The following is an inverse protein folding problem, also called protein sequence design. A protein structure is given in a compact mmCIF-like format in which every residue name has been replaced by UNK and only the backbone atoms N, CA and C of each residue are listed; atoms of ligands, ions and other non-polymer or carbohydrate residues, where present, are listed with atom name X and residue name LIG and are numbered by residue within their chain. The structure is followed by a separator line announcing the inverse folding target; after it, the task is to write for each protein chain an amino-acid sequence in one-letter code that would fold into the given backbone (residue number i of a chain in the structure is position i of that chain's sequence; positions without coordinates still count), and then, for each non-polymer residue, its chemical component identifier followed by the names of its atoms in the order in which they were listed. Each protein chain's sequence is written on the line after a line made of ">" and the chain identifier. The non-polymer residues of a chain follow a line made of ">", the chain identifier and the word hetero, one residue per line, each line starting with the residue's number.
data_IF_202303584316
#
_entry.id   IF_202303584316
#
_cell.length_a   1.000
_cell.length_b   1.000
_cell.length_c   1.000
_cell.angle_alpha   90.00
_cell.angle_beta   90.00
_cell.angle_gamma   90.00
#
_symmetry.space_group_name_H-M   'P 1'
#
loop_
_entity.id
_entity.type
_entity.pdbx_description
1 polymer ?
#
# COMPACT_ATOMS: atom_id res chain seq x y z
N UNK A 1 15.69 -0.62 2.23
CA UNK A 1 14.57 0.14 2.57
C UNK A 1 13.29 -0.27 2.63
N UNK A 2 12.90 -0.45 1.38
CA UNK A 2 12.05 -0.68 0.85
C UNK A 2 11.03 -1.70 1.42
N UNK A 3 11.54 -2.71 1.28
CA UNK A 3 11.25 -4.28 2.26
C UNK A 3 10.92 -3.96 3.33
N UNK A 4 11.71 -3.14 4.50
CA UNK A 4 11.61 -2.82 5.56
C UNK A 4 10.15 -2.31 5.81
N UNK A 5 9.88 -1.36 4.77
CA UNK A 5 8.29 -0.59 5.20
C UNK A 5 7.31 -1.36 4.84
N UNK A 6 7.53 -2.60 3.84
CA UNK A 6 6.18 -3.47 3.34
C UNK A 6 6.28 -4.43 4.60
N UNK A 7 7.24 -4.91 4.98
CA UNK A 7 7.23 -6.19 6.24
C UNK A 7 6.62 -5.11 7.63
N UNK A 8 6.81 -4.06 7.93
CA UNK A 8 6.19 -3.47 8.70
C UNK A 8 4.71 -3.35 8.93
N UNK A 9 3.94 -3.01 7.59
CA UNK A 9 2.97 -2.49 7.13
C UNK A 9 2.20 -3.73 7.23
N UNK A 10 2.81 -4.75 6.53
CA UNK A 10 1.80 -6.13 6.32
C UNK A 10 1.57 -6.81 7.99
N UNK A 11 2.88 -6.66 9.39
CA UNK A 11 2.49 -7.42 10.07
C UNK A 11 2.36 -6.41 11.38
N UNK A 12 1.74 -4.95 10.86
CA UNK A 12 1.58 -3.82 11.72
C UNK A 12 0.87 -4.69 13.31
N UNK A 13 -0.24 -5.38 13.07
CA UNK A 13 -1.20 -5.84 14.08
C UNK A 13 -0.33 -6.94 15.01
N UNK A 14 0.50 -7.95 14.40
CA UNK A 14 1.31 -8.70 14.76
C UNK A 14 1.96 -7.85 15.56
N UNK A 15 3.11 -6.84 15.28
CA UNK A 15 3.87 -6.16 16.10
C UNK A 15 3.18 -5.44 16.81
N UNK A 16 2.21 -5.12 16.62
CA UNK A 16 1.45 -4.49 18.25
C UNK A 16 1.13 -5.39 19.14
N UNK A 17 0.82 -6.49 18.91
CA UNK A 17 0.27 -7.67 19.72
C UNK A 17 1.17 -7.88 20.64
N UNK A 18 2.39 -8.24 19.70
CA UNK A 18 3.88 -8.61 20.49
C UNK A 18 4.28 -7.78 21.77
N UNK A 19 4.21 -6.26 20.87
CA UNK A 19 4.54 -4.63 22.12
C UNK A 19 3.65 -4.69 22.88
N UNK A 20 2.23 -5.08 23.00
CA UNK A 20 1.55 -4.66 24.05
C UNK A 20 1.79 -5.80 24.85
N UNK A 21 2.32 -7.35 24.84
CA UNK A 21 2.48 -8.38 25.61
C UNK A 21 3.41 -7.50 26.30
N UNK A 22 4.87 -7.30 25.39
CA UNK A 22 6.05 -7.36 26.08
C UNK A 22 5.67 -5.75 27.09
N UNK A 23 4.91 -4.83 26.64
CA UNK A 23 5.10 -3.76 27.64
C UNK A 23 4.44 -4.20 28.93
N UNK A 24 3.34 -5.01 28.95
CA UNK A 24 2.61 -5.26 29.72
C UNK A 24 3.39 -6.15 31.02
N UNK A 25 4.47 -7.12 30.79
CA UNK A 25 5.34 -7.76 31.05
C UNK A 25 6.43 -6.64 31.88
N UNK A 26 6.98 -5.79 30.92
CA UNK A 26 7.69 -4.85 31.15
C UNK A 26 6.97 -3.65 32.63
N UNK A 27 6.17 -3.38 32.25
CA UNK A 27 5.00 -2.55 32.99
C UNK A 27 4.68 -3.38 34.48
N UNK A 28 4.24 -4.55 34.69
CA UNK A 28 4.43 -5.18 36.07
C UNK A 28 5.74 -5.53 36.36
N UNK A 29 6.67 -5.36 35.63
CA UNK A 29 8.43 -5.86 36.35
C UNK A 29 8.59 -4.32 36.80
N UNK A 30 8.67 -2.95 35.68
CA UNK A 30 8.62 -1.92 37.07
C UNK A 30 7.90 -1.41 37.75
N UNK A 31 6.41 -1.67 38.15
CA UNK A 31 5.90 -1.77 38.99
C UNK A 31 5.85 -2.72 40.13
N UNK A 32 6.84 -3.71 40.30
CA UNK A 32 7.18 -4.69 41.31
C UNK A 32 8.15 -3.80 41.66
N UNK A 33 9.49 -3.28 40.51
CA UNK A 33 10.41 -2.63 41.58
C UNK A 33 10.10 -1.39 41.55
N UNK A 34 9.57 -0.72 41.44
CA UNK A 34 9.00 0.69 41.82
C UNK A 34 8.40 0.59 43.24
N UNK A 35 7.32 -0.55 43.78
CA UNK A 35 7.37 -0.54 45.04
C UNK A 35 7.90 -1.12 46.00
N UNK A 36 9.46 -1.86 45.52
CA UNK A 36 10.21 -2.04 46.71
C UNK A 36 11.02 -0.87 46.37
N UNK A 37 11.34 0.10 45.75
CA UNK A 37 11.70 1.18 46.22
C UNK A 37 11.07 2.25 47.10
N UNK A 38 9.70 2.32 47.04
CA UNK A 38 8.79 3.04 47.34
C UNK A 38 8.71 2.43 49.34
N UNK A 39 9.05 1.20 49.55
CA UNK A 39 9.07 0.59 50.51
C UNK A 39 10.27 0.53 51.29
N UNK A 40 11.66 0.73 50.67
CA UNK A 40 12.74 0.71 51.46
C UNK A 40 12.62 2.52 52.67
N UNK A 41 13.35 1.62 53.75
CA UNK A 41 13.03 3.12 54.85
C UNK A 41 14.43 3.40 54.59
N UNK A 42 15.65 3.05 54.71
CA UNK A 42 17.11 3.28 54.70
C UNK A 42 17.58 3.70 53.69
N UNK A 43 18.19 4.79 53.06
CA UNK A 43 18.71 5.56 52.19
C UNK A 43 19.90 4.37 51.52
N UNK A 44 20.73 3.70 51.78
CA UNK A 44 20.99 2.84 51.20
C UNK A 44 20.32 1.57 50.55
N UNK A 45 19.58 1.29 50.97
CA UNK A 45 18.49 -0.08 50.42
C UNK A 45 18.24 1.07 49.18
N UNK A 46 17.76 2.16 48.97
CA UNK A 46 16.84 2.57 48.00
C UNK A 46 17.88 3.18 47.02
N UNK A 47 19.75 3.24 47.32
CA UNK A 47 20.14 3.22 45.99
C UNK A 47 20.84 2.50 45.52
N UNK A 48 20.61 0.94 46.28
CA UNK A 48 21.35 -0.46 45.18
C UNK A 48 19.79 -1.04 44.52
N UNK A 49 18.50 -0.44 45.27
CA UNK A 49 17.29 -0.34 44.51
C UNK A 49 17.00 0.18 43.31
N UNK A 50 17.32 1.56 43.24
CA UNK A 50 17.46 2.29 41.74
C UNK A 50 18.57 1.66 40.67
N UNK A 51 19.67 1.16 41.40
CA UNK A 51 20.39 0.71 39.98
C UNK A 51 19.65 -0.88 39.44
N UNK A 52 18.70 -1.46 40.32
CA UNK A 52 18.10 -2.43 39.38
C UNK A 52 17.06 -1.78 38.98
N UNK A 53 16.39 -0.80 39.30
CA UNK A 53 15.07 -0.15 38.65
C UNK A 53 15.58 0.33 37.48
N UNK A 54 16.94 0.72 36.95
CA UNK A 54 17.27 1.35 35.75
C UNK A 54 17.21 0.13 35.12
N UNK A 55 17.29 -0.84 35.44
CA UNK A 55 17.01 -2.00 33.91
C UNK A 55 15.56 -1.89 33.58
N UNK A 56 14.63 -2.08 34.71
CA UNK A 56 13.43 -1.87 33.94
C UNK A 56 13.31 -0.44 33.45
N UNK A 57 13.55 0.33 33.70
CA UNK A 57 13.54 1.52 33.43
C UNK A 57 13.26 1.41 31.62
N UNK A 58 15.17 0.82 31.24
CA UNK A 58 15.29 0.97 30.35
C UNK A 58 14.64 0.05 29.03
N UNK A 59 13.73 -1.11 29.73
CA UNK A 59 13.26 -2.14 28.67
C UNK A 59 12.15 -1.49 28.72
N UNK A 60 11.38 -0.16 29.47
CA UNK A 60 10.04 0.07 29.11
C UNK A 60 10.06 1.23 28.24
N UNK A 61 11.31 1.96 28.32
CA UNK A 61 11.65 2.99 27.44
C UNK A 61 11.48 2.23 25.92
N UNK A 62 12.98 0.95 25.96
CA UNK A 62 12.90 0.37 24.52
C UNK A 62 11.60 0.28 23.70
N UNK A 63 10.87 -0.49 24.80
CA UNK A 63 9.03 -0.84 24.30
C UNK A 63 8.25 0.31 23.61
N UNK A 64 8.21 1.61 24.41
CA UNK A 64 7.85 2.92 24.05
C UNK A 64 8.45 3.58 23.22
N UNK A 65 9.79 3.73 22.76
CA UNK A 65 10.65 3.86 21.53
C UNK A 65 10.05 2.94 20.28
N UNK A 66 10.23 1.93 20.58
CA UNK A 66 9.89 0.70 19.29
C UNK A 66 8.43 1.14 19.06
N UNK A 67 7.34 1.22 19.86
CA UNK A 67 6.13 1.28 19.69
C UNK A 67 5.45 2.66 18.88
N UNK A 68 6.32 3.78 19.80
CA UNK A 68 6.01 5.23 18.90
C UNK A 68 6.69 4.89 17.34
N UNK A 69 8.03 4.32 17.38
CA UNK A 69 8.39 4.18 16.18
C UNK A 69 8.13 3.65 15.36
N UNK A 70 7.26 2.58 15.25
CA UNK A 70 6.29 1.55 14.43
C UNK A 70 4.81 2.63 14.00
N UNK A 71 4.78 3.44 15.27
CA UNK A 71 3.03 4.25 15.10
C UNK A 71 3.67 5.34 13.93
N UNK A 72 4.72 5.85 14.13
CA UNK A 72 5.06 7.34 13.33
C UNK A 72 5.44 6.44 11.82
N UNK A 73 6.25 5.09 11.68
CA UNK A 73 6.08 4.35 10.09
C UNK A 73 4.91 4.34 9.93
N UNK A 74 3.65 3.77 10.15
CA UNK A 74 2.52 3.56 9.82
C UNK A 74 1.97 4.70 9.51
N UNK A 75 1.73 5.58 10.21
CA UNK A 75 0.98 7.02 10.24
C UNK A 75 1.56 7.86 9.29
N UNK A 76 2.68 8.40 8.98
CA UNK A 76 3.45 9.45 8.52
C UNK A 76 4.19 8.50 7.17
N UNK A 77 4.86 7.56 7.73
CA UNK A 77 5.63 7.04 6.45
C UNK A 77 5.42 6.42 5.55
N UNK A 78 4.38 5.21 5.73
CA UNK A 78 3.60 4.15 4.86
C UNK A 78 2.51 5.06 3.97
N UNK A 79 2.19 5.84 4.42
CA UNK A 79 0.86 6.54 3.49
C UNK A 79 1.96 7.81 2.52
N UNK A 80 3.14 8.10 2.54
CA UNK A 80 3.43 9.02 1.60
C UNK A 80 4.33 7.90 0.68
N UNK A 81 4.22 6.81 1.09
CA UNK A 81 5.08 6.05 -0.47
C UNK A 81 4.38 6.30 -1.34
N UNK A 82 4.80 6.00 -2.74
CA UNK A 82 4.51 5.80 -4.06
C UNK A 82 3.58 3.91 -3.78
N UNK A 83 2.36 4.46 -4.63
CA UNK A 83 1.84 2.60 -4.54
C UNK A 83 3.00 2.05 -5.62
N UNK A 84 3.57 2.52 -6.49
CA UNK A 84 4.83 1.45 -7.10
C UNK A 84 5.80 0.97 -5.74
N UNK A 85 5.80 1.24 -5.10
CA UNK A 85 6.79 0.70 -3.97
C UNK A 85 5.88 -0.56 -3.88
N UNK A 86 4.81 -0.91 -3.31
CA UNK A 86 3.51 -2.14 -2.76
C UNK A 86 3.80 -3.36 -3.98
N UNK A 87 3.60 -2.68 -5.17
CA UNK A 87 4.03 -3.60 -6.16
C UNK A 87 4.99 -4.79 -6.09
N UNK A 88 4.45 -5.96 -6.55
CA UNK A 88 5.69 -7.10 -6.28
C UNK A 88 6.65 -6.99 -7.86
N UNK A 89 7.42 -6.43 -8.07
CA UNK A 89 8.58 -6.71 -8.81
C UNK A 89 8.08 -7.72 -9.56
N UNK A 90 7.61 -7.74 -11.02
CA UNK A 90 7.84 -9.17 -11.93
C UNK A 90 9.05 -9.62 -11.74
N UNK A 91 9.18 -10.92 -11.42
CA UNK A 91 10.29 -11.58 -10.88
C UNK A 91 10.03 -11.95 -12.31
N UNK A 92 11.33 -11.99 -13.07
CA UNK A 92 11.53 -12.96 -14.59
C UNK A 92 11.81 -14.12 -14.57
N UNK A 93 10.74 -14.55 -15.14
CA UNK A 93 10.15 -15.85 -15.26
C UNK A 93 11.21 -16.39 -16.87
N UNK A 94 12.48 -17.07 -16.33
CA UNK A 94 13.09 -17.36 -17.35
C UNK A 94 13.11 -18.61 -18.38
N UNK A 95 11.47 -19.40 -17.60
CA UNK A 95 11.11 -20.62 -18.41
C UNK A 95 9.66 -19.80 -19.11
N UNK A 96 9.67 -19.21 -19.53
CA UNK A 96 8.44 -18.42 -19.93
C UNK A 96 8.78 -18.22 -21.59
N UNK A 97 8.10 -18.82 -22.32
CA UNK A 97 8.71 -18.89 -24.04
C UNK A 97 8.19 -17.99 -24.64
N UNK A 98 8.76 -16.86 -25.48
CA UNK A 98 8.22 -15.99 -26.41
C UNK A 98 6.58 -16.30 -26.94
N UNK A 99 5.91 -16.73 -26.65
CA UNK A 99 4.73 -17.09 -27.61
C UNK A 99 4.44 -15.81 -28.41
N UNK A 100 5.01 -15.32 -30.03
CA UNK A 100 5.22 -14.08 -30.06
C UNK A 100 5.79 -13.95 -31.62
N UNK A 101 5.31 -15.25 -32.71
CA UNK A 101 5.81 -15.16 -33.95
C UNK A 101 4.71 -15.59 -34.74
N UNK A 102 3.39 -14.63 -35.33
CA UNK A 102 2.68 -15.06 -36.09
C UNK A 102 3.23 -15.20 -37.62
N UNK A 103 3.15 -16.42 -37.89
CA UNK A 103 3.13 -16.51 -39.33
C UNK A 103 2.79 -15.57 -39.78
N UNK A 104 3.46 -14.86 -41.53
CA UNK A 104 3.31 -14.02 -42.27
C UNK A 104 2.65 -14.50 -42.85
N UNK A 105 1.80 -15.61 -43.32
CA UNK A 105 0.64 -16.17 -43.90
C UNK A 105 -0.36 -15.57 -43.05
N UNK A 106 -0.64 -15.94 -42.05
CA UNK A 106 -1.81 -15.48 -41.22
C UNK A 106 -2.07 -13.76 -40.72
N UNK A 107 -0.74 -13.24 -41.19
CA UNK A 107 -0.78 -11.81 -40.73
C UNK A 107 -1.43 -10.74 -42.36
N UNK A 108 -1.03 -11.70 -43.33
CA UNK A 108 -1.94 -11.47 -44.66
C UNK A 108 -3.28 -11.67 -45.11
N UNK A 109 -3.70 -12.67 -44.62
CA UNK A 109 -5.23 -12.95 -44.13
C UNK A 109 -6.22 -12.21 -42.93
N UNK A 110 -5.58 -11.59 -41.93
CA UNK A 110 -5.80 -10.53 -41.18
C UNK A 110 -5.85 -9.33 -41.83
N UNK A 111 -4.98 -9.34 -42.64
CA UNK A 111 -5.03 -7.33 -43.16
C UNK A 111 -6.29 -7.33 -44.19
N UNK A 112 -6.46 -8.72 -44.61
CA UNK A 112 -7.80 -8.55 -45.86
C UNK A 112 -8.94 -8.73 -45.64
N UNK A 113 -9.65 -9.18 -44.06
CA UNK A 113 -11.06 -9.57 -43.48
C UNK A 113 -11.17 -8.08 -43.67
N UNK A 114 -12.80 -7.21 -43.86
CA UNK A 114 -13.51 -6.39 -43.35
C UNK A 114 -13.47 -6.42 -41.98
N UNK A 115 -12.67 -6.02 -41.03
CA UNK A 115 -13.05 -5.31 -39.69
C UNK A 115 -14.25 -4.65 -39.87
N UNK A 116 -15.60 -5.53 -38.37
CA UNK A 116 -16.41 -4.57 -38.05
C UNK A 116 -15.40 -3.75 -36.87
N UNK A 117 -15.55 -2.57 -36.59
CA UNK A 117 -15.74 -1.24 -35.86
C UNK A 117 -15.48 -2.24 -34.79
N UNK A 118 -14.00 -1.95 -34.18
CA UNK A 118 -14.00 -2.64 -33.03
C UNK A 118 -14.93 -2.04 -31.41
N UNK A 119 -16.27 -2.52 -31.58
CA UNK A 119 -16.56 -2.35 -30.24
C UNK A 119 -15.87 -3.32 -29.08
N UNK A 120 -15.15 -2.51 -28.74
CA UNK A 120 -13.99 -2.54 -27.47
C UNK A 120 -14.98 -3.88 -26.33
N UNK A 121 -15.12 -4.37 -27.10
CA UNK A 121 -16.23 -5.80 -25.93
C UNK A 121 -15.27 -6.00 -24.68
N UNK A 122 -14.03 -5.78 -24.44
CA UNK A 122 -13.24 -6.11 -23.32
C UNK A 122 -12.93 -4.74 -23.16
N UNK A 123 -13.50 -3.27 -22.73
CA UNK A 123 -13.21 -2.52 -21.99
C UNK A 123 -13.44 -2.93 -20.14
N UNK A 124 -12.87 -3.80 -19.57
CA UNK A 124 -13.26 -4.59 -18.40
C UNK A 124 -12.94 -3.00 -17.28
N UNK A 125 -12.99 -1.60 -17.79
CA UNK A 125 -12.66 -0.56 -16.92
C UNK A 125 -14.20 -0.13 -16.59
N UNK A 126 -14.81 -0.08 -17.52
CA UNK A 126 -16.45 0.73 -17.49
C UNK A 126 -17.19 -0.13 -16.68
N UNK A 127 -17.12 -0.59 -15.07
CA UNK A 127 -18.34 -1.17 -14.91
C UNK A 127 -19.63 0.11 -14.52
N UNK A 128 -20.66 -0.38 -14.91
CA UNK A 128 -21.90 0.09 -14.47
C UNK A 128 -22.33 0.42 -13.18
N UNK A 129 -22.21 1.82 -13.21
CA UNK A 129 -22.78 2.65 -11.91
C UNK A 129 -21.68 2.76 -11.12
N UNK A 130 -20.36 2.54 -11.34
CA UNK A 130 -19.06 2.49 -10.42
C UNK A 130 -18.04 3.26 -11.49
N UNK A 131 -18.38 2.98 -12.70
CA UNK A 131 -16.98 3.79 -13.52
C UNK A 131 -17.96 4.11 -15.06
N UNK A 132 -18.35 5.02 -14.97
CA UNK A 132 -18.92 5.72 -16.72
C UNK A 132 -18.36 6.75 -16.65
N UNK A 133 -18.55 7.16 -18.20
CA UNK A 133 -18.36 8.35 -18.79
C UNK A 133 -19.69 8.65 -19.52
N UNK A 134 -20.47 9.79 -19.04
CA UNK A 134 -21.62 10.17 -19.20
C UNK A 134 -21.71 11.18 -20.66
N UNK A 135 -21.05 11.74 -20.65
CA UNK A 135 -20.68 12.66 -21.68
C UNK A 135 -19.41 13.04 -22.52
N UNK A 136 -19.17 12.51 -23.80
CA UNK A 136 -19.73 12.69 -24.99
C UNK A 136 -20.24 11.07 -25.04
N UNK A 137 -21.52 11.09 -25.31
CA UNK A 137 -21.98 9.41 -25.75
C UNK A 137 -21.38 8.39 -26.97
N UNK A 138 -21.34 7.00 -27.42
CA UNK A 138 -20.45 6.65 -28.02
C UNK A 138 -21.09 7.11 -29.68
N UNK A 139 -20.21 7.15 -30.42
CA UNK A 139 -21.11 7.58 -32.00
C UNK A 139 -21.17 8.79 -31.70
N UNK A 140 -21.20 10.16 -30.70
CA UNK A 140 -21.18 11.28 -31.18
C UNK A 140 -20.31 11.97 -32.23
N UNK A 141 -20.60 13.18 -33.05
CA UNK A 141 -19.41 13.77 -33.74
C UNK A 141 -19.24 14.73 -32.71
N UNK A 142 -17.89 15.24 -32.29
CA UNK A 142 -17.95 16.19 -31.23
C UNK A 142 -16.69 17.47 -31.96
N UNK A 143 -17.37 18.68 -31.80
CA UNK A 143 -16.40 19.36 -32.28
C UNK A 143 -16.18 20.58 -31.26
N UNK A 144 -14.89 21.26 -31.03
CA UNK A 144 -14.35 22.74 -30.47
C UNK A 144 -14.40 22.09 -29.09
N UNK A 145 -14.58 22.69 -27.98
CA UNK A 145 -14.28 22.42 -26.03
C UNK A 145 -15.32 21.26 -26.36
N UNK A 146 -14.82 20.02 -25.56
CA UNK A 146 -15.97 18.92 -25.11
C UNK A 146 -15.73 18.87 -23.56
N UNK A 147 -16.99 19.25 -22.74
CA UNK A 147 -16.67 18.62 -21.52
C UNK A 147 -17.18 16.94 -21.09
N UNK A 148 -16.37 16.57 -20.72
CA UNK A 148 -15.99 15.49 -20.13
C UNK A 148 -16.59 14.66 -18.76
N UNK A 149 -18.14 14.46 -18.83
CA UNK A 149 -18.49 14.12 -17.41
C UNK A 149 -18.55 12.67 -17.32
N UNK A 150 -18.67 12.09 -16.27
CA UNK A 150 -18.42 10.87 -15.60
C UNK A 150 -18.99 10.34 -14.12
N UNK A 151 -19.28 9.01 -13.92
CA UNK A 151 -19.27 9.20 -12.45
C UNK A 151 -18.24 7.98 -12.03
N UNK A 152 -17.42 8.20 -10.72
CA UNK A 152 -16.60 7.50 -10.46
C UNK A 152 -17.02 6.92 -8.98
N UNK A 153 -17.52 5.96 -8.93
CA UNK A 153 -17.86 5.57 -7.24
C UNK A 153 -17.17 3.93 -7.07
N UNK A 154 -15.77 4.30 -6.37
CA UNK A 154 -14.44 3.43 -6.12
C UNK A 154 -14.21 2.78 -4.78
N UNK A 155 -14.23 2.35 -3.95
CA UNK A 155 -13.52 2.52 -2.53
C UNK A 155 -11.92 2.82 -2.66
N UNK A 156 -11.57 3.42 -1.76
CA UNK A 156 -10.52 4.12 -1.54
C UNK A 156 -10.02 5.06 -3.39
N UNK A 157 -10.96 5.60 -3.83
CA UNK A 157 -10.98 5.85 -4.98
C UNK A 157 -9.83 7.30 -4.33
N UNK A 158 -8.22 7.63 -4.92
CA UNK A 158 -7.51 8.26 -4.67
C UNK A 158 -6.77 9.59 -6.19
N UNK A 159 -6.96 9.25 -6.96
CA UNK A 159 -6.44 10.32 -8.27
C UNK A 159 -7.32 9.57 -9.40
N UNK A 160 -7.22 10.42 -10.61
CA UNK A 160 -7.87 9.81 -12.14
C UNK A 160 -6.33 10.70 -13.13
N UNK A 161 -6.80 9.83 -13.89
CA UNK A 161 -6.54 9.95 -15.45
C UNK A 161 -7.18 9.94 -16.36
N UNK A 162 -7.35 10.63 -17.19
CA UNK A 162 -7.86 10.20 -18.53
C UNK A 162 -7.21 10.59 -19.64
N UNK A 163 -7.21 10.00 -20.45
CA UNK A 163 -6.32 9.94 -22.11
C UNK A 163 -7.21 9.79 -23.19
N UNK A 164 -6.78 10.63 -24.33
CA UNK A 164 -8.14 11.01 -25.33
C UNK A 164 -7.00 10.75 -26.76
N UNK A 165 -7.08 9.60 -27.35
CA UNK A 165 -6.51 9.41 -28.39
C UNK A 165 -7.44 9.84 -30.11
N UNK A 166 -6.65 10.02 -31.35
CA UNK A 166 -7.32 9.84 -32.40
C UNK A 166 -7.93 8.18 -32.41
N UNK A 167 -9.19 8.23 -33.01
CA UNK A 167 -9.08 6.70 -33.71
C UNK A 167 -7.87 6.18 -34.39
N UNK A 168 -7.14 4.70 -34.19
CA UNK A 168 -6.61 4.55 -35.05
C UNK A 168 -5.02 5.25 -34.65
N UNK A 169 -4.96 5.55 -33.95
CA UNK A 169 -3.69 5.94 -33.06
C UNK A 169 -3.01 5.33 -31.87
N UNK A 170 -1.69 5.01 -31.58
CA UNK A 170 -1.42 4.65 -30.19
C UNK A 170 -0.89 5.77 -29.74
N UNK A 171 -1.02 7.26 -30.08
CA UNK A 171 -0.65 8.64 -29.07
C UNK A 171 -1.61 8.65 -28.17
N UNK A 172 -1.24 8.89 -26.70
CA UNK A 172 -2.23 8.82 -26.08
C UNK A 172 -2.18 10.26 -25.28
#
# INVERSE_FOLDING_TARGET
>A
MAAIYKFLSAYEPLIYIGLAIGGLFAFRWLWQSWNEWRRAVYSLEREFALGRMGRSIFVVILILALFFGELIAASFIVPNLPASYFLPTATLDLLATPTGTISPQLATQLALTPRPVPTLSNASGCISGKLIIDSPKPGTEIKGSIDIKGTVNIVNFGFYKYEVAPLNTETW
#
